data_IF_081357488242
#
_entry.id   IF_081357488242
#
_cell.length_a   1.000
_cell.length_b   1.000
_cell.length_c   1.000
_cell.angle_alpha   90.00
_cell.angle_beta   90.00
_cell.angle_gamma   90.00
#
_symmetry.space_group_name_H-M   'P 1'
#
loop_
_entity.id
_entity.type
_entity.pdbx_description
1 polymer ?
#
# COMPACT_ATOMS: atom_id res chain seq x y z
N UNK A 1 -8.88 -38.00 2.67
CA UNK A 1 -9.07 -37.84 3.75
C UNK A 1 -8.37 -36.64 3.50
N UNK A 2 -8.94 -35.28 3.02
CA UNK A 2 -8.58 -34.04 2.80
C UNK A 2 -8.61 -33.03 4.17
N UNK A 3 -7.38 -33.06 5.38
CA UNK A 3 -7.66 -31.97 6.20
C UNK A 3 -7.65 -30.51 5.63
N UNK A 4 -8.40 -30.06 4.95
CA UNK A 4 -8.50 -28.50 4.92
C UNK A 4 -8.57 -27.48 6.18
N UNK A 5 -6.97 -27.57 6.36
CA UNK A 5 -6.66 -26.62 7.56
C UNK A 5 -6.89 -25.20 6.48
N UNK A 6 -8.53 -24.69 6.87
CA UNK A 6 -8.77 -23.28 6.92
C UNK A 6 -8.40 -22.43 7.83
N UNK A 7 -7.44 -22.06 7.27
CA UNK A 7 -6.62 -20.89 8.14
C UNK A 7 -7.24 -19.51 7.74
N UNK A 8 -7.42 -19.15 8.34
CA UNK A 8 -8.19 -17.75 8.49
C UNK A 8 -7.76 -16.99 7.70
N UNK A 9 -7.20 -16.48 6.50
CA UNK A 9 -6.30 -15.71 5.68
C UNK A 9 -6.90 -14.53 6.18
N UNK A 10 -5.68 -14.01 6.99
CA UNK A 10 -5.59 -12.63 7.96
C UNK A 10 -5.78 -11.35 6.55
N UNK A 11 -5.99 -10.19 7.00
CA UNK A 11 -5.95 -8.70 6.43
C UNK A 11 -4.19 -7.98 6.02
N UNK A 12 -3.93 -8.20 4.76
CA UNK A 12 -2.58 -8.01 4.33
C UNK A 12 -1.71 -7.00 5.58
N UNK A 13 -2.54 -5.99 6.16
CA UNK A 13 -1.87 -5.10 7.10
C UNK A 13 -1.79 -5.59 8.39
N UNK A 14 -2.29 -6.46 8.79
CA UNK A 14 -2.58 -7.14 10.01
C UNK A 14 -1.49 -8.45 9.93
N UNK A 15 -1.48 -8.94 8.64
CA UNK A 15 -0.11 -10.02 8.73
C UNK A 15 0.94 -9.22 8.70
N UNK A 16 1.54 -8.09 7.62
CA UNK A 16 2.52 -7.40 8.00
C UNK A 16 2.75 -6.89 9.02
N UNK A 17 2.13 -6.37 10.11
CA UNK A 17 2.31 -6.01 11.08
C UNK A 17 2.88 -7.34 12.59
N UNK A 18 2.16 -8.64 11.90
CA UNK A 18 2.91 -9.54 12.65
C UNK A 18 4.26 -10.41 12.02
N UNK A 19 4.15 -10.25 10.67
CA UNK A 19 5.36 -11.11 10.22
C UNK A 19 6.95 -10.24 10.55
N UNK A 20 6.26 -8.78 10.22
CA UNK A 20 7.60 -7.87 10.45
C UNK A 20 8.45 -7.81 12.05
N UNK A 21 7.21 -8.31 13.22
CA UNK A 21 7.49 -8.12 14.49
C UNK A 21 8.80 -9.87 14.64
N UNK A 22 7.74 -10.99 14.08
CA UNK A 22 8.77 -12.00 14.40
C UNK A 22 9.75 -11.90 13.38
N UNK A 23 9.82 -11.63 12.17
CA UNK A 23 10.84 -11.28 11.49
C UNK A 23 12.64 -10.32 12.38
N UNK A 24 12.17 -9.68 12.66
CA UNK A 24 12.56 -8.61 13.73
C UNK A 24 13.73 -9.28 14.79
N UNK A 25 12.55 -10.90 15.77
CA UNK A 25 13.20 -11.26 16.53
C UNK A 25 14.32 -12.20 16.05
N UNK A 26 14.03 -12.81 14.84
CA UNK A 26 15.22 -13.35 14.02
C UNK A 26 15.83 -13.19 13.90
N UNK A 27 15.83 -11.68 12.93
CA UNK A 27 16.95 -11.01 12.87
C UNK A 27 18.29 -10.61 14.31
N UNK A 28 17.84 -10.61 14.94
CA UNK A 28 18.67 -10.39 16.25
C UNK A 28 18.50 -11.36 16.94
N UNK A 29 18.32 -12.58 16.45
CA UNK A 29 18.67 -13.87 17.04
C UNK A 29 19.76 -14.48 16.36
N UNK A 30 19.61 -14.41 14.85
CA UNK A 30 20.77 -14.44 13.80
C UNK A 30 22.08 -13.54 14.26
N UNK A 31 21.95 -12.17 14.54
CA UNK A 31 22.78 -11.74 14.87
C UNK A 31 23.49 -11.86 15.90
N UNK A 32 22.94 -12.37 17.05
CA UNK A 32 23.51 -13.42 18.19
C UNK A 32 24.37 -14.51 17.92
N UNK A 33 23.87 -15.69 17.29
CA UNK A 33 24.34 -16.31 16.88
C UNK A 33 25.83 -16.32 16.25
N UNK A 34 25.91 -15.47 14.70
CA UNK A 34 26.72 -15.47 14.32
C UNK A 34 28.20 -15.02 15.05
N UNK A 35 27.30 -13.59 16.21
CA UNK A 35 28.62 -13.30 16.72
C UNK A 35 29.67 -14.30 18.00
N UNK A 36 28.91 -15.30 18.24
CA UNK A 36 28.97 -16.66 18.95
C UNK A 36 29.93 -18.00 17.94
N UNK A 37 29.31 -17.94 17.00
CA UNK A 37 30.37 -18.30 16.05
C UNK A 37 31.85 -17.64 15.36
N UNK A 38 32.06 -16.33 15.57
CA UNK A 38 32.97 -15.51 15.85
C UNK A 38 33.87 -15.89 16.76
N UNK A 39 33.53 -15.52 17.83
CA UNK A 39 33.83 -15.45 19.32
C UNK A 39 34.38 -17.24 19.45
N UNK A 40 33.25 -18.40 18.82
CA UNK A 40 34.02 -19.79 19.34
C UNK A 40 35.78 -20.31 17.91
N UNK A 41 34.90 -19.54 16.85
CA UNK A 41 36.09 -20.04 16.00
C UNK A 41 37.46 -19.15 16.39
N UNK A 42 37.68 -18.18 17.32
CA UNK A 42 38.73 -17.34 17.49
C UNK A 42 39.41 -18.70 18.98
N UNK A 43 38.51 -18.89 19.69
CA UNK A 43 38.75 -19.89 20.86
C UNK A 43 39.47 -21.56 20.21
N UNK A 44 38.70 -21.68 19.14
CA UNK A 44 38.95 -22.95 18.46
C UNK A 44 40.84 -22.69 18.00
N UNK A 45 41.20 -21.38 17.33
CA UNK A 45 42.38 -20.84 16.66
C UNK A 45 43.17 -21.02 18.03
N UNK A 46 42.79 -19.86 18.96
CA UNK A 46 43.54 -19.46 20.36
C UNK A 46 43.79 -20.63 21.08
N UNK A 47 43.26 -22.36 21.15
CA UNK A 47 43.22 -23.14 22.04
C UNK A 47 44.00 -24.55 21.83
N UNK A 48 45.25 -25.00 22.00
CA UNK A 48 46.24 -26.29 21.76
C UNK A 48 44.87 -27.12 21.70
N UNK A 49 44.81 -28.06 20.10
CA UNK A 49 43.91 -28.64 19.62
C UNK A 49 42.17 -28.38 19.74
N UNK A 50 42.38 -27.10 19.95
CA UNK A 50 41.16 -26.26 20.11
C UNK A 50 39.70 -26.96 19.00
N UNK A 51 40.09 -27.36 17.68
CA UNK A 51 39.38 -27.90 16.95
C UNK A 51 38.47 -29.14 17.11
N UNK A 52 39.39 -30.04 17.57
CA UNK A 52 38.85 -31.19 17.96
C UNK A 52 38.07 -31.03 19.26
N UNK A 53 38.30 -30.05 20.54
CA UNK A 53 37.97 -29.46 21.50
C UNK A 53 36.47 -29.19 21.77
N UNK A 54 36.77 -28.18 20.58
CA UNK A 54 35.35 -27.48 20.23
C UNK A 54 34.41 -28.12 19.28
N UNK A 55 34.98 -28.92 18.30
CA UNK A 55 33.68 -29.87 17.49
C UNK A 55 32.15 -29.79 17.73
N UNK A 56 31.92 -30.52 18.86
CA UNK A 56 30.39 -30.48 19.26
C UNK A 56 29.76 -29.23 19.68
N UNK A 57 30.46 -27.84 20.08
CA UNK A 57 30.06 -26.96 20.11
C UNK A 57 29.58 -26.10 18.88
N UNK A 58 30.64 -26.00 18.30
CA UNK A 58 30.62 -25.61 16.63
C UNK A 58 29.57 -26.31 16.01
N UNK A 59 29.46 -27.50 15.82
CA UNK A 59 28.13 -28.15 14.96
C UNK A 59 26.76 -28.15 15.39
N UNK A 60 26.79 -27.67 16.55
CA UNK A 60 25.59 -27.25 17.87
C UNK A 60 25.21 -25.92 17.07
N UNK A 61 26.13 -25.26 16.98
CA UNK A 61 26.21 -23.75 17.15
C UNK A 61 26.02 -23.44 15.39
N UNK A 62 26.50 -24.22 14.59
CA UNK A 62 26.20 -24.18 13.23
C UNK A 62 24.47 -24.26 13.01
N UNK A 63 24.16 -25.83 12.91
CA UNK A 63 22.92 -26.14 13.26
C UNK A 63 21.63 -25.22 13.85
N UNK A 64 21.99 -24.71 14.67
CA UNK A 64 21.29 -23.53 15.02
C UNK A 64 21.18 -22.02 14.44
N UNK A 65 22.20 -21.65 13.82
CA UNK A 65 22.28 -21.07 12.89
C UNK A 65 21.75 -20.69 11.72
N UNK A 66 21.76 -22.22 11.15
CA UNK A 66 21.42 -22.63 9.66
C UNK A 66 19.57 -22.79 10.13
N UNK A 67 19.29 -23.43 11.02
CA UNK A 67 17.88 -23.45 11.35
C UNK A 67 17.05 -22.17 11.39
N UNK A 68 17.69 -20.90 12.34
CA UNK A 68 17.15 -19.57 12.48
C UNK A 68 17.12 -18.82 11.18
N UNK A 69 18.56 -19.25 10.10
CA UNK A 69 18.78 -18.40 9.01
C UNK A 69 17.70 -18.68 8.11
N UNK A 70 17.32 -20.12 7.70
CA UNK A 70 16.36 -20.77 6.71
C UNK A 70 14.92 -20.53 7.63
N UNK A 71 14.62 -20.46 8.67
CA UNK A 71 13.20 -19.53 8.85
C UNK A 71 12.89 -18.08 8.70
N UNK A 72 14.28 -17.47 9.06
CA UNK A 72 14.27 -16.41 8.72
C UNK A 72 13.71 -15.81 7.53
N UNK A 73 14.74 -16.53 6.43
CA UNK A 73 14.23 -16.36 5.00
C UNK A 73 13.04 -16.54 4.40
N UNK A 74 12.64 -17.76 4.84
CA UNK A 74 11.15 -18.10 5.05
C UNK A 74 10.14 -16.71 4.90
N UNK A 75 10.18 -16.19 6.03
CA UNK A 75 9.82 -14.83 6.68
C UNK A 75 9.75 -13.72 5.80
N UNK A 76 11.17 -13.43 6.02
CA UNK A 76 11.47 -12.78 4.75
C UNK A 76 10.62 -12.42 3.62
N UNK A 77 10.79 -13.76 2.98
CA UNK A 77 10.06 -14.26 1.48
C UNK A 77 8.91 -13.91 1.50
N UNK A 78 7.79 -14.22 2.64
CA UNK A 78 6.35 -13.99 2.73
C UNK A 78 6.21 -12.32 3.10
N UNK A 79 6.87 -11.75 3.86
CA UNK A 79 6.57 -10.25 3.84
C UNK A 79 7.19 -9.62 2.96
N UNK A 80 7.64 -10.16 2.08
CA UNK A 80 8.35 -9.27 1.30
C UNK A 80 7.00 -9.07 -0.25
N UNK A 81 6.20 -10.56 -0.30
CA UNK A 81 5.15 -11.08 -1.31
C UNK A 81 4.14 -9.69 -0.59
N UNK A 82 3.88 -9.92 0.37
CA UNK A 82 2.75 -9.29 1.52
C UNK A 82 2.84 -7.38 0.87
N UNK A 83 4.41 -7.22 1.01
CA UNK A 83 4.35 -5.66 0.49
C UNK A 83 4.23 -5.62 -1.02
N UNK A 84 4.40 -6.28 -1.79
CA UNK A 84 4.52 -6.25 -2.86
C UNK A 84 3.10 -6.05 -3.47
N UNK A 85 2.10 -6.93 -2.86
CA UNK A 85 0.53 -7.35 -2.79
C UNK A 85 -0.38 -5.72 -2.57
N UNK A 86 0.27 -5.04 -1.33
CA UNK A 86 -0.27 -4.16 -0.90
C UNK A 86 0.15 -3.12 -1.64
N UNK A 87 1.93 -2.93 -1.93
CA UNK A 87 1.59 -1.68 -3.02
C UNK A 87 0.98 -1.72 -4.23
N UNK A 88 0.87 -2.79 -4.73
CA UNK A 88 -0.36 -3.29 -5.90
C UNK A 88 -1.36 -2.47 -6.04
N UNK A 89 -2.14 -2.95 -4.82
CA UNK A 89 -3.55 -2.62 -4.23
C UNK A 89 -3.61 -1.04 -4.24
N UNK A 90 -2.55 -0.27 -3.34
CA UNK A 90 -2.12 1.29 -3.07
C UNK A 90 -2.09 1.65 -3.95
N UNK A 91 -1.19 1.16 -5.38
CA UNK A 91 -1.03 2.01 -6.77
C UNK A 91 -2.47 1.80 -7.15
N UNK A 92 -3.21 0.98 -7.25
CA UNK A 92 -4.42 0.83 -8.45
C UNK A 92 -5.63 1.57 -7.71
N UNK A 93 -5.43 1.81 -6.29
CA UNK A 93 -6.73 3.37 -5.05
C UNK A 93 -6.01 4.44 -6.29
N UNK A 94 -4.62 4.70 -5.70
CA UNK A 94 -4.25 5.93 -6.42
C UNK A 94 -4.52 5.90 -7.52
N UNK A 95 -4.25 5.61 -8.49
CA UNK A 95 -4.68 5.36 -10.18
C UNK A 95 -5.84 5.82 -10.69
N UNK A 96 -6.76 4.72 -9.79
CA UNK A 96 -8.47 4.77 -9.64
C UNK A 96 -9.02 6.52 -9.62
N UNK A 97 -8.51 7.05 -8.42
CA UNK A 97 -8.80 8.28 -8.11
C UNK A 97 -8.13 9.46 -8.42
N UNK A 98 -6.68 9.63 -9.19
CA UNK A 98 -6.09 10.21 -10.61
C UNK A 98 -7.32 10.09 -11.84
N UNK A 99 -7.44 9.01 -12.31
CA UNK A 99 -7.85 9.12 -13.13
C UNK A 99 -9.78 9.63 -13.32
N UNK A 100 -10.20 9.46 -12.19
CA UNK A 100 -11.81 10.22 -11.41
C UNK A 100 -11.60 11.24 -11.27
N UNK A 101 -10.65 12.36 -10.92
CA UNK A 101 -10.11 13.75 -10.37
C UNK A 101 -9.64 14.24 -12.02
N UNK A 102 -9.14 13.46 -12.45
CA UNK A 102 -9.04 13.97 -14.24
C UNK A 102 -10.56 14.24 -15.26
N UNK A 103 -11.23 12.79 -15.02
CA UNK A 103 -12.68 13.10 -15.77
C UNK A 103 -13.41 14.38 -15.05
N UNK A 104 -13.52 14.23 -13.26
CA UNK A 104 -14.04 15.77 -12.53
C UNK A 104 -13.92 16.88 -13.50
N UNK A 105 -12.88 17.22 -13.45
CA UNK A 105 -11.97 18.13 -14.27
C UNK A 105 -12.30 18.39 -15.58
N UNK A 106 -12.59 17.79 -16.09
CA UNK A 106 -12.60 17.78 -18.09
C UNK A 106 -14.63 17.78 -17.60
N UNK A 107 -15.06 16.82 -16.86
CA UNK A 107 -16.67 17.36 -17.19
C UNK A 107 -16.56 18.85 -16.94
N UNK A 108 -16.30 19.61 -15.48
CA UNK A 108 -16.12 20.74 -14.86
C UNK A 108 -15.73 21.66 -16.04
N UNK A 109 -14.65 21.31 -16.66
CA UNK A 109 -14.42 22.25 -18.01
C UNK A 109 -15.44 22.48 -19.26
N UNK A 110 -15.90 21.21 -19.16
CA UNK A 110 -17.25 21.28 -20.39
C UNK A 110 -18.54 22.14 -20.22
N UNK A 111 -18.62 21.76 -18.63
CA UNK A 111 -19.82 22.86 -18.00
C UNK A 111 -19.79 24.26 -18.59
N UNK A 112 -18.30 24.42 -17.92
CA UNK A 112 -17.80 26.23 -18.17
C UNK A 112 -18.01 26.56 -19.19
N UNK A 113 -17.55 25.70 -20.23
CA UNK A 113 -17.26 26.54 -21.61
C UNK A 113 -18.42 26.19 -22.11
N UNK A 114 -19.51 25.24 -21.97
CA UNK A 114 -20.82 25.27 -22.16
C UNK A 114 -21.51 26.57 -21.70
N UNK A 115 -21.43 27.17 -20.69
CA UNK A 115 -22.06 28.48 -19.65
C UNK A 115 -21.40 29.33 -21.02
N UNK A 116 -20.10 29.49 -21.06
CA UNK A 116 -19.74 30.71 -21.83
C UNK A 116 -20.26 30.47 -23.25
N UNK A 117 -20.34 29.44 -23.99
CA UNK A 117 -21.13 29.07 -25.34
C UNK A 117 -22.61 30.03 -25.36
N UNK A 118 -23.43 29.15 -23.75
CA UNK A 118 -25.00 29.57 -24.36
C UNK A 118 -24.96 31.44 -23.84
N UNK A 119 -23.81 32.24 -22.81
CA UNK A 119 -23.35 33.31 -22.71
C UNK A 119 -23.23 34.11 -23.85
N UNK A 120 -22.87 33.61 -24.78
CA UNK A 120 -22.32 34.45 -26.29
C UNK A 120 -23.45 34.25 -27.02
N UNK A 121 -24.44 33.28 -27.35
CA UNK A 121 -25.65 33.17 -27.79
C UNK A 121 -26.53 34.39 -27.40
N UNK A 122 -26.25 35.33 -26.15
CA UNK A 122 -27.48 35.78 -25.55
C UNK A 122 -28.66 35.06 -25.06
N UNK A 123 -27.96 34.04 -24.26
CA UNK A 123 -28.78 32.83 -23.60
C UNK A 123 -28.96 33.35 -21.97
N UNK A 124 -30.17 33.00 -21.46
CA UNK A 124 -29.98 33.57 -20.28
C UNK A 124 -29.54 32.28 -19.20
N UNK A 125 -28.45 32.63 -18.49
CA UNK A 125 -27.69 31.65 -17.93
C UNK A 125 -28.25 31.61 -16.33
N UNK A 126 -27.95 30.68 -15.36
CA UNK A 126 -28.31 31.03 -14.54
C UNK A 126 -27.13 31.58 -13.25
N UNK A 127 -27.64 33.09 -12.54
CA UNK A 127 -26.57 33.51 -11.98
C UNK A 127 -25.20 32.64 -11.42
N UNK A 128 -25.48 31.64 -10.36
CA UNK A 128 -24.41 29.99 -10.46
C UNK A 128 -23.47 29.90 -11.27
N UNK A 129 -24.15 29.57 -12.48
CA UNK A 129 -22.86 29.19 -13.86
C UNK A 129 -22.19 30.56 -14.32
N UNK A 130 -23.07 31.49 -14.12
CA UNK A 130 -21.97 32.44 -14.17
C UNK A 130 -20.83 33.28 -13.97
N UNK A 131 -21.42 32.89 -12.63
CA UNK A 131 -20.19 33.03 -10.95
C UNK A 131 -18.98 31.98 -11.47
N UNK A 132 -19.09 30.87 -11.76
CA UNK A 132 -18.44 29.82 -12.27
C UNK A 132 -17.13 30.03 -12.80
N UNK A 133 -18.35 30.43 -14.17
CA UNK A 133 -17.14 31.09 -15.12
C UNK A 133 -16.22 32.32 -15.01
N UNK A 134 -17.22 33.15 -14.38
CA UNK A 134 -16.20 34.07 -13.75
C UNK A 134 -15.18 33.86 -12.70
N UNK A 135 -15.28 33.09 -11.81
CA UNK A 135 -14.02 32.95 -11.34
C UNK A 135 -12.82 31.37 -11.82
N UNK A 136 -13.45 30.89 -13.24
CA UNK A 136 -12.71 30.20 -13.51
C UNK A 136 -11.53 31.15 -14.48
N UNK A 137 -12.56 31.88 -15.64
CA UNK A 137 -11.87 32.92 -16.39
C UNK A 137 -12.62 33.92 -16.39
N UNK A 138 -12.11 34.70 -16.12
CA UNK A 138 -13.10 36.45 -15.94
C UNK A 138 -12.78 37.28 -17.13
N UNK A 139 -11.45 36.99 -17.95
CA UNK A 139 -11.40 37.62 -19.21
C UNK A 139 -12.59 36.86 -20.31
N UNK A 140 -12.65 35.58 -20.23
CA UNK A 140 -13.49 34.80 -20.95
C UNK A 140 -14.99 35.39 -20.69
N UNK A 141 -15.31 35.11 -19.39
CA UNK A 141 -16.33 35.76 -18.95
C UNK A 141 -17.28 37.22 -19.39
N UNK A 142 -15.94 37.97 -19.39
CA UNK A 142 -16.03 39.77 -19.94
C UNK A 142 -16.71 39.28 -21.72
N UNK A 143 -16.13 38.25 -22.23
CA UNK A 143 -16.02 38.29 -23.65
C UNK A 143 -17.42 37.29 -24.34
N UNK A 144 -17.66 36.91 -23.10
CA UNK A 144 -19.04 36.14 -23.74
C UNK A 144 -20.00 37.03 -23.34
N UNK A 145 -19.90 37.72 -22.29
CA UNK A 145 -20.84 38.36 -21.48
C UNK A 145 -21.31 39.84 -22.69
N UNK A 146 -20.07 40.14 -23.17
CA UNK A 146 -19.87 41.25 -24.26
C UNK A 146 -20.79 40.81 -25.82
N UNK A 147 -20.15 39.32 -26.25
CA UNK A 147 -20.62 38.85 -27.40
C UNK A 147 -22.66 38.63 -26.78
N UNK A 148 -22.49 38.06 -26.07
CA UNK A 148 -24.30 37.78 -25.83
C UNK A 148 -25.15 39.05 -25.84
N UNK A 149 -24.54 40.26 -24.82
CA UNK A 149 -25.45 41.27 -25.22
C UNK A 149 -25.86 41.91 -26.83
N UNK A 150 -24.60 41.76 -27.85
CA UNK A 150 -24.74 41.67 -29.04
C UNK A 150 -25.62 40.68 -29.56
N UNK A 151 -25.46 39.53 -29.43
CA UNK A 151 -26.85 38.32 -30.04
C UNK A 151 -27.96 38.59 -29.03
N UNK A 152 -28.35 39.10 -27.92
CA UNK A 152 -29.66 39.20 -27.45
C UNK A 152 -30.61 40.10 -28.02
N UNK A 153 -30.17 40.74 -29.57
CA UNK A 153 -31.35 41.69 -29.71
C UNK A 153 -31.84 40.56 -30.55
N UNK A 154 -31.76 39.67 -30.81
CA UNK A 154 -32.40 38.47 -31.82
C UNK A 154 -33.54 37.55 -31.16
N UNK A 155 -32.88 36.90 -30.03
CA UNK A 155 -33.93 35.48 -29.64
C UNK A 155 -33.49 35.61 -27.62
N UNK A 156 -34.66 35.32 -26.57
CA UNK A 156 -34.01 35.09 -25.44
C UNK A 156 -34.28 33.40 -25.43
N UNK A 157 -33.49 32.73 -24.96
CA UNK A 157 -33.85 31.45 -25.14
C UNK A 157 -33.04 31.20 -23.35
N UNK A 158 -34.11 30.50 -22.70
CA UNK A 158 -34.09 30.10 -20.84
C UNK A 158 -32.86 28.34 -20.73
N UNK A 159 -31.73 28.54 -20.17
CA UNK A 159 -31.30 27.27 -20.18
C UNK A 159 -31.36 27.02 -18.41
N UNK A 160 -31.30 25.62 -18.10
CA UNK A 160 -31.22 25.01 -17.11
C UNK A 160 -29.53 25.17 -16.45
N UNK A 161 -29.86 25.04 -14.71
CA UNK A 161 -28.53 25.13 -14.24
C UNK A 161 -27.58 24.11 -14.80
N UNK A 162 -26.43 23.94 -14.95
CA UNK A 162 -25.56 23.01 -14.89
C UNK A 162 -24.83 21.76 -14.19
N UNK A 163 -24.86 22.86 -12.45
CA UNK A 163 -23.97 22.63 -11.44
C UNK A 163 -25.05 22.50 -10.23
N UNK A 164 -26.40 21.61 -10.46
CA UNK A 164 -26.97 21.50 -9.41
C UNK A 164 -26.69 19.76 -8.88
N UNK A 165 -26.27 19.42 -9.68
CA UNK A 165 -26.19 18.02 -9.10
C UNK A 165 -24.74 17.30 -8.65
N UNK A 166 -24.02 18.00 -8.21
CA UNK A 166 -22.74 18.06 -7.70
C UNK A 166 -22.60 17.39 -6.33
N UNK A 167 -22.80 16.24 -6.35
CA UNK A 167 -22.95 14.80 -5.40
C UNK A 167 -21.42 15.08 -4.76
N UNK A 168 -21.13 15.06 -3.37
CA UNK A 168 -19.80 14.96 -2.59
C UNK A 168 -19.32 13.81 -3.04
N UNK A 169 -18.40 13.40 -3.93
CA UNK A 169 -17.84 11.68 -3.75
C UNK A 169 -17.16 11.77 -2.76
N UNK A 170 -17.48 10.48 -2.01
CA UNK A 170 -16.45 9.84 -0.88
C UNK A 170 -15.03 8.95 -1.46
N UNK A 171 -14.42 9.71 -1.40
CA UNK A 171 -13.05 8.68 -2.15
C UNK A 171 -12.26 7.70 -0.80
N UNK A 172 -12.24 6.59 -1.15
CA UNK A 172 -11.60 5.59 -0.15
C UNK A 172 -10.39 6.20 -0.22
N UNK A 173 -9.71 5.59 1.10
CA UNK A 173 -8.76 5.75 1.51
C UNK A 173 -7.37 4.59 0.98
N UNK A 174 -6.60 4.98 0.30
CA UNK A 174 -5.31 3.93 -0.71
C UNK A 174 -4.93 2.87 0.16
N UNK A 175 -4.41 4.10 1.72
CA UNK A 175 -3.97 2.94 2.98
C UNK A 175 -4.68 1.99 3.38
N UNK A 176 -6.12 2.63 4.06
CA UNK A 176 -6.35 1.43 4.33
C UNK A 176 -7.56 0.33 3.50
N UNK A 177 -7.49 1.00 2.00
CA UNK A 177 -7.77 -0.08 1.10
C UNK A 177 -6.48 -1.22 0.86
N UNK A 178 -5.34 -0.87 1.03
CA UNK A 178 -4.06 -1.98 0.75
C UNK A 178 -4.25 -2.99 1.74
N UNK A 179 -4.59 -2.17 3.55
CA UNK A 179 -4.38 -3.02 4.53
C UNK A 179 -5.79 -3.86 4.36
N UNK A 180 -6.73 -3.54 4.29
CA UNK A 180 -8.01 -3.97 3.96
C UNK A 180 -7.95 -5.30 3.48
N UNK A 181 -7.27 -5.15 2.15
CA UNK A 181 -7.07 -6.79 0.71
C UNK A 181 -6.86 -7.82 1.84
N UNK A 182 -7.67 -8.86 1.75
CA UNK A 182 -7.09 -10.19 2.39
C UNK A 182 -4.91 -10.68 1.74
N UNK A 183 -4.67 -11.22 2.65
CA UNK A 183 -3.41 -12.05 2.07
C UNK A 183 -3.54 -13.00 0.87
N UNK A 184 -2.50 -12.70 0.42
CA UNK A 184 -2.23 -13.61 -0.69
C UNK A 184 -2.46 -15.29 -0.87
N UNK A 185 -1.99 -15.60 0.85
CA UNK A 185 -2.19 -16.98 1.15
C UNK A 185 -1.94 -16.93 2.80
N UNK A 186 -2.53 -17.88 3.43
CA UNK A 186 -2.19 -18.02 4.63
C UNK A 186 -0.03 -18.02 4.84
N UNK A 187 0.12 -17.27 5.75
CA UNK A 187 1.38 -17.25 5.76
C UNK A 187 2.11 -18.10 6.48
N UNK A 188 3.51 -18.09 6.61
CA UNK A 188 4.43 -19.55 7.45
C UNK A 188 3.85 -19.55 8.83
N UNK A 189 3.52 -20.81 9.72
CA UNK A 189 3.37 -21.13 10.65
C UNK A 189 4.46 -20.26 11.63
N UNK A 190 3.75 -19.26 12.45
CA UNK A 190 4.89 -18.13 13.54
C UNK A 190 4.88 -19.27 14.39
N UNK A 191 6.76 -19.76 14.52
CA UNK A 191 7.32 -20.52 15.99
C UNK A 191 8.19 -19.22 16.32
N UNK A 192 8.16 -19.56 17.61
CA UNK A 192 9.73 -18.89 18.43
C UNK A 192 10.99 -19.70 18.01
N UNK A 193 12.09 -18.50 17.96
CA UNK A 193 13.23 -19.11 17.43
C UNK A 193 13.76 -19.90 18.49
N UNK A 194 13.46 -20.14 19.84
CA UNK A 194 13.76 -21.23 20.53
C UNK A 194 13.44 -22.53 20.58
N UNK A 195 12.45 -22.46 20.06
CA UNK A 195 11.57 -23.68 19.21
C UNK A 195 12.03 -24.26 17.82
N UNK A 196 12.62 -23.35 17.11
CA UNK A 196 13.36 -23.70 15.85
C UNK A 196 14.84 -24.22 16.46
N UNK A 197 15.78 -23.17 17.14
CA UNK A 197 17.31 -23.87 17.68
C UNK A 197 16.91 -24.81 18.47
N UNK A 198 15.90 -25.54 19.32
CA UNK A 198 15.71 -26.76 20.13
C UNK A 198 15.33 -27.69 18.83
N UNK A 199 14.08 -27.27 17.94
CA UNK A 199 14.50 -29.10 17.13
C UNK A 199 15.64 -29.05 16.18
N UNK A 200 16.54 -28.06 15.67
CA UNK A 200 17.87 -28.28 15.36
C UNK A 200 18.62 -29.24 15.95
N UNK A 201 18.92 -28.80 17.03
CA UNK A 201 19.73 -29.71 18.35
C UNK A 201 19.43 -30.90 18.35
N UNK A 202 18.13 -31.45 18.59
CA UNK A 202 17.30 -32.54 18.75
C UNK A 202 16.79 -32.46 20.42
N UNK A 203 17.40 -31.25 21.40
CA UNK A 203 16.98 -31.15 22.36
C UNK A 203 15.70 -30.44 22.78
N UNK A 204 14.99 -31.78 22.97
CA UNK A 204 13.29 -32.08 23.31
C UNK A 204 13.67 -31.30 25.01
N UNK A 205 13.03 -30.66 25.63
CA UNK A 205 12.95 -30.78 27.22
C UNK A 205 12.26 -31.92 27.87
N UNK A 206 12.79 -33.10 28.55
CA UNK A 206 12.23 -34.28 28.86
C UNK A 206 11.56 -33.44 30.50
#
# INVERSE_FOLDING_TARGET
>A
MDAFHGGNIMKTGEARGIYSSVLKSYNEQKFKLSKQREELKERMESTPDGKKRYADEAATLELKYNAVAEKQDEYQNYVNQLMAQWEGKFNSVVAKQQGEAAKDYGEEMGKIMTVARRLMHGDQVPMQDEKKLMEYDKDLYIMAKNAGMMARLEKRKKDDSLGEDEEKKEHEDPMEAADAEEAFAAGPEVVSVESVMEAATGETES
#
